data_IF_645647151136
#
_entry.id   IF_645647151136
#
_cell.length_a   1.000
_cell.length_b   1.000
_cell.length_c   1.000
_cell.angle_alpha   90.00
_cell.angle_beta   90.00
_cell.angle_gamma   90.00
#
_symmetry.space_group_name_H-M   'P 1'
#
loop_
_entity.id
_entity.type
_entity.pdbx_description
1 polymer ?
#
# COMPACT_ATOMS: atom_id res chain seq x y z
N UNK A 1 -3.66 -27.82 16.85
CA UNK A 1 -4.07 -27.57 15.55
C UNK A 1 -2.72 -27.00 14.88
N UNK A 2 -2.11 -27.78 14.04
CA UNK A 2 -0.39 -28.13 13.31
C UNK A 2 -0.12 -26.51 13.11
N UNK A 3 0.47 -25.77 12.78
CA UNK A 3 1.45 -24.69 11.85
C UNK A 3 1.53 -25.30 10.87
N UNK A 4 1.44 -24.17 9.53
CA UNK A 4 1.72 -24.67 7.95
C UNK A 4 3.38 -25.18 7.97
N UNK A 5 4.49 -24.13 8.81
CA UNK A 5 6.18 -24.62 9.14
C UNK A 5 6.06 -26.13 9.36
N UNK A 6 5.38 -26.49 10.44
CA UNK A 6 5.38 -28.19 10.63
C UNK A 6 5.26 -29.21 10.05
N UNK A 7 4.17 -29.02 8.99
CA UNK A 7 3.53 -29.94 8.05
C UNK A 7 4.61 -29.88 7.09
N UNK A 8 5.06 -28.48 6.44
CA UNK A 8 5.74 -28.41 5.57
C UNK A 8 7.22 -28.68 5.69
N UNK A 9 7.70 -28.95 7.57
CA UNK A 9 8.87 -29.31 7.54
C UNK A 9 9.04 -30.91 7.70
N UNK A 10 7.74 -31.30 8.00
CA UNK A 10 6.77 -33.10 7.90
C UNK A 10 7.80 -33.71 7.05
N UNK A 11 6.88 -32.70 5.82
CA UNK A 11 6.80 -33.31 4.22
C UNK A 11 8.36 -32.84 3.63
N UNK A 12 9.20 -32.48 4.03
CA UNK A 12 10.77 -31.96 3.48
C UNK A 12 11.25 -33.05 3.44
N UNK A 13 10.96 -33.76 5.14
CA UNK A 13 11.95 -34.52 6.08
C UNK A 13 11.43 -36.44 5.79
N UNK A 14 10.94 -36.30 4.25
CA UNK A 14 10.05 -37.48 4.28
C UNK A 14 10.80 -38.17 2.75
N UNK A 15 11.83 -39.12 3.11
CA UNK A 15 12.23 -39.57 2.00
C UNK A 15 11.44 -41.34 1.66
N UNK A 16 11.73 -41.11 0.58
CA UNK A 16 10.64 -42.53 -0.66
C UNK A 16 11.65 -43.43 -0.39
N UNK A 17 10.94 -44.83 0.17
CA UNK A 17 12.04 -45.93 0.24
C UNK A 17 11.68 -46.95 -0.14
N UNK A 18 10.77 -47.06 -1.17
CA UNK A 18 9.99 -47.82 -2.09
C UNK A 18 8.44 -48.88 -1.60
N UNK A 19 8.08 -49.13 -2.71
CA UNK A 19 6.52 -49.89 -2.10
C UNK A 19 5.84 -48.90 -1.41
N UNK A 20 5.31 -47.83 -1.74
CA UNK A 20 4.43 -46.54 -1.65
C UNK A 20 4.73 -46.37 0.36
N UNK A 21 5.60 -46.61 0.70
CA UNK A 21 6.13 -46.07 2.29
C UNK A 21 7.27 -45.13 1.92
N UNK A 22 6.81 -44.36 2.88
CA UNK A 22 8.16 -43.15 3.18
C UNK A 22 8.71 -43.20 4.60
N UNK A 23 10.02 -42.40 5.01
CA UNK A 23 10.99 -43.10 6.35
C UNK A 23 10.82 -41.19 6.51
N UNK A 24 11.04 -40.79 7.47
CA UNK A 24 11.14 -39.59 8.07
C UNK A 24 12.37 -39.42 8.35
N UNK A 25 13.51 -38.79 8.02
CA UNK A 25 15.08 -38.85 7.71
C UNK A 25 15.48 -38.03 9.42
N UNK A 26 14.41 -37.46 9.82
CA UNK A 26 15.01 -37.07 11.63
C UNK A 26 14.26 -38.03 12.37
N UNK A 27 13.61 -38.56 12.32
CA UNK A 27 12.98 -39.40 13.44
C UNK A 27 13.22 -41.31 13.11
N UNK A 28 13.45 -41.51 11.86
CA UNK A 28 13.26 -42.62 11.37
C UNK A 28 12.12 -43.35 11.17
N UNK A 29 10.81 -42.61 11.33
CA UNK A 29 9.95 -43.49 11.31
C UNK A 29 9.18 -43.45 9.89
N UNK A 30 8.37 -44.87 9.94
CA UNK A 30 7.78 -45.24 8.26
C UNK A 30 6.43 -45.10 8.28
N UNK A 31 6.14 -44.16 7.27
CA UNK A 31 4.49 -43.59 7.30
C UNK A 31 3.94 -44.43 5.95
N UNK A 32 2.77 -44.64 6.15
CA UNK A 32 2.37 -45.47 4.67
C UNK A 32 1.95 -44.01 3.36
N UNK A 33 1.71 -44.46 2.54
CA UNK A 33 1.22 -43.09 1.42
C UNK A 33 0.47 -42.98 1.60
N UNK A 34 -0.51 -43.57 1.92
CA UNK A 34 -1.77 -42.52 2.31
C UNK A 34 -1.81 -41.26 3.33
N UNK A 35 -0.64 -41.70 4.53
CA UNK A 35 -0.54 -40.63 5.69
C UNK A 35 0.07 -39.65 4.98
N UNK A 36 1.34 -40.13 3.75
CA UNK A 36 1.85 -38.88 3.20
C UNK A 36 0.65 -38.27 2.46
N UNK A 37 -0.24 -38.59 1.56
CA UNK A 37 -1.62 -37.90 0.88
C UNK A 37 -2.28 -37.23 1.72
N UNK A 38 -2.54 -37.73 3.42
CA UNK A 38 -2.86 -36.76 4.17
C UNK A 38 -2.22 -35.96 4.21
N UNK A 39 -0.94 -35.50 4.77
CA UNK A 39 -0.24 -34.56 4.95
C UNK A 39 0.00 -33.47 3.72
N UNK A 40 -0.09 -33.84 2.77
CA UNK A 40 -0.22 -33.28 1.55
C UNK A 40 -1.63 -32.43 1.57
N UNK A 41 -2.64 -33.09 1.90
CA UNK A 41 -4.02 -32.25 1.83
C UNK A 41 -4.23 -31.58 3.18
N UNK A 42 -3.93 -31.60 4.09
CA UNK A 42 -3.76 -30.58 5.00
C UNK A 42 -2.91 -29.50 4.69
N UNK A 43 -1.49 -29.68 4.28
CA UNK A 43 -0.86 -28.45 3.79
C UNK A 43 -1.71 -27.79 2.74
N UNK A 44 -2.39 -28.51 1.85
CA UNK A 44 -3.18 -27.73 1.00
C UNK A 44 -4.25 -27.02 1.12
N UNK A 45 -5.30 -27.59 2.02
CA UNK A 45 -6.26 -26.61 3.14
C UNK A 45 -6.23 -25.57 3.80
N UNK A 46 -4.73 -25.29 4.52
CA UNK A 46 -4.39 -24.78 5.27
C UNK A 46 -3.66 -23.29 4.34
N UNK A 47 -2.94 -23.73 3.08
CA UNK A 47 -2.46 -22.62 2.28
C UNK A 47 -3.73 -21.91 1.77
N UNK A 48 -4.92 -22.67 1.11
CA UNK A 48 -6.12 -21.90 0.50
C UNK A 48 -6.70 -21.40 1.54
N UNK A 49 -6.77 -21.93 2.74
CA UNK A 49 -7.70 -21.09 4.24
C UNK A 49 -6.90 -19.52 4.27
N UNK A 50 -5.40 -19.53 3.88
CA UNK A 50 -4.75 -17.99 4.06
C UNK A 50 -4.72 -17.55 2.66
N UNK A 51 -4.80 -17.95 1.93
CA UNK A 51 -5.40 -17.42 0.08
C UNK A 51 -6.59 -16.68 0.39
N UNK A 52 -7.73 -17.53 1.02
CA UNK A 52 -8.89 -17.23 1.34
C UNK A 52 -9.29 -16.20 2.33
N UNK A 53 -8.41 -15.94 3.22
CA UNK A 53 -8.37 -14.80 4.56
C UNK A 53 -7.82 -13.49 3.74
N UNK A 54 -6.69 -13.93 2.76
CA UNK A 54 -6.00 -12.77 2.34
C UNK A 54 -7.42 -11.84 0.98
N UNK A 55 -7.85 -12.94 0.57
CA UNK A 55 -8.93 -12.39 -0.15
C UNK A 55 -10.29 -11.18 0.62
N UNK A 56 -10.26 -12.11 1.34
CA UNK A 56 -11.29 -11.50 2.52
C UNK A 56 -10.86 -9.89 2.79
N UNK A 57 -10.06 -9.93 3.75
CA UNK A 57 -8.67 -8.53 4.41
C UNK A 57 -8.88 -7.84 2.89
N UNK A 58 -8.61 -8.15 1.65
CA UNK A 58 -8.57 -7.72 0.78
C UNK A 58 -9.95 -6.80 -0.01
N UNK A 59 -10.70 -7.43 0.13
CA UNK A 59 -12.06 -6.90 -0.15
C UNK A 59 -12.66 -5.66 0.80
N UNK A 60 -12.32 -6.27 1.83
CA UNK A 60 -12.80 -5.71 3.18
C UNK A 60 -11.84 -4.06 3.15
N UNK A 61 -11.17 -4.06 2.80
CA UNK A 61 -9.98 -2.82 2.78
C UNK A 61 -10.71 -2.06 1.59
N UNK A 62 -10.51 -2.72 0.06
CA UNK A 62 -11.53 -2.15 -0.98
C UNK A 62 -12.81 -1.42 -0.88
N UNK A 63 -13.82 -2.12 0.03
CA UNK A 63 -14.78 -1.98 0.85
C UNK A 63 -14.48 -0.15 1.55
N UNK A 64 -13.73 -0.32 2.49
CA UNK A 64 -13.44 0.53 3.57
C UNK A 64 -12.98 1.72 2.61
N UNK A 65 -12.26 1.66 1.89
CA UNK A 65 -11.61 2.95 0.88
C UNK A 65 -12.58 3.85 -0.28
N UNK A 66 -13.64 2.60 -0.73
CA UNK A 66 -14.69 3.36 -1.09
C UNK A 66 -16.18 4.15 -0.22
N UNK A 67 -15.85 4.16 0.66
CA UNK A 67 -16.68 4.64 2.01
C UNK A 67 -15.55 5.92 2.35
N UNK A 68 -14.22 5.90 2.25
CA UNK A 68 -13.56 6.98 2.89
C UNK A 68 -13.75 8.03 1.05
N UNK A 69 -14.04 7.47 0.11
CA UNK A 69 -14.20 8.02 -1.34
C UNK A 69 -15.14 8.96 -1.17
N UNK A 70 -16.37 8.65 -0.59
CA UNK A 70 -17.78 8.96 -0.77
C UNK A 70 -17.93 10.06 0.34
N UNK A 71 -17.42 9.79 1.99
CA UNK A 71 -17.02 10.51 2.79
C UNK A 71 -16.26 11.81 2.14
N UNK A 72 -14.89 11.96 1.45
CA UNK A 72 -14.38 12.41 1.19
C UNK A 72 -14.93 13.82 0.36
N UNK A 73 -15.93 12.88 -0.37
CA UNK A 73 -16.31 14.06 -1.90
C UNK A 73 -17.52 14.98 -1.02
N UNK A 74 -18.06 13.96 0.06
CA UNK A 74 -19.33 14.79 1.10
C UNK A 74 -18.78 15.73 1.76
N UNK A 75 -17.49 15.75 2.24
CA UNK A 75 -16.76 16.60 3.04
C UNK A 75 -16.36 18.02 2.30
N UNK A 76 -15.81 17.41 0.90
CA UNK A 76 -15.52 18.53 0.15
C UNK A 76 -16.31 19.28 -0.88
N UNK A 77 -17.68 18.73 -0.58
CA UNK A 77 -18.97 19.69 -1.07
C UNK A 77 -19.26 20.47 -0.11
N UNK A 78 -19.41 20.36 1.47
CA UNK A 78 -19.22 21.04 2.57
C UNK A 78 -18.14 22.05 2.42
N UNK A 79 -17.45 22.32 2.71
CA UNK A 79 -16.18 22.75 2.50
C UNK A 79 -16.44 24.10 1.00
N UNK A 80 -16.87 23.53 -0.30
CA UNK A 80 -16.85 24.69 -1.39
C UNK A 80 -18.33 25.03 -0.67
N UNK A 81 -19.30 24.74 -0.01
CA UNK A 81 -20.15 25.59 0.30
C UNK A 81 -19.90 26.96 1.58
N UNK A 82 -19.00 26.15 2.31
CA UNK A 82 -18.39 27.50 3.64
C UNK A 82 -17.41 28.79 2.74
N UNK A 83 -16.94 28.07 1.67
CA UNK A 83 -16.43 28.79 0.71
C UNK A 83 -17.15 30.16 0.42
N UNK A 84 -17.97 29.50 -0.06
CA UNK A 84 -19.01 30.75 -0.75
C UNK A 84 -19.39 31.21 -0.18
N UNK A 85 -20.06 30.98 1.35
CA UNK A 85 -20.63 31.73 2.54
C UNK A 85 -19.38 32.84 2.68
N UNK A 86 -18.28 32.18 2.83
CA UNK A 86 -17.03 33.26 3.29
C UNK A 86 -16.79 34.14 1.67
N UNK A 87 -17.20 33.94 1.00
CA UNK A 87 -16.58 34.64 -0.47
C UNK A 87 -17.87 35.56 0.06
N UNK A 88 -19.27 35.39 -0.38
CA UNK A 88 -20.43 36.27 -0.36
C UNK A 88 -20.20 37.55 1.09
N UNK A 89 -20.01 36.61 2.37
CA UNK A 89 -19.55 37.34 3.31
C UNK A 89 -18.28 38.65 3.24
N UNK A 90 -17.64 38.43 1.95
CA UNK A 90 -16.64 38.99 1.88
C UNK A 90 -16.53 40.38 1.06
N UNK A 91 -17.45 40.22 0.14
CA UNK A 91 -18.71 41.37 -1.24
C UNK A 91 -19.80 42.35 0.36
N UNK A 92 -20.05 42.19 1.18
CA UNK A 92 -20.85 42.61 1.78
C UNK A 92 -20.63 42.68 2.99
N UNK A 93 -19.35 42.65 4.06
CA UNK A 93 -18.84 42.97 5.20
C UNK A 93 -17.91 44.24 5.10
N UNK A 94 -17.69 45.11 5.06
CA UNK A 94 -16.57 46.04 5.04
C UNK A 94 -16.02 46.86 6.10
N UNK A 95 -16.81 46.16 7.40
CA UNK A 95 -16.50 46.39 9.22
C UNK A 95 -16.62 45.15 9.49
N UNK A 96 -15.72 45.43 11.28
CA UNK A 96 -16.15 44.30 11.97
C UNK A 96 -17.49 44.20 12.30
N UNK A 97 -18.77 42.92 11.85
CA UNK A 97 -19.70 42.78 12.47
C UNK A 97 -19.38 41.10 13.66
N UNK A 98 -20.53 41.61 14.39
CA UNK A 98 -19.94 41.32 15.88
C UNK A 98 -21.47 41.00 16.64
N UNK A 99 -21.94 39.50 16.88
CA UNK A 99 -23.05 39.52 17.72
C UNK A 99 -22.31 38.89 18.93
N UNK A 100 -23.79 38.27 19.48
CA UNK A 100 -23.51 37.01 20.86
C UNK A 100 -23.06 35.91 20.35
N UNK A 101 -23.16 35.26 18.91
CA UNK A 101 -22.51 34.15 18.88
C UNK A 101 -21.53 34.17 17.30
N UNK A 102 -21.63 35.27 16.83
CA UNK A 102 -20.73 35.02 15.26
C UNK A 102 -19.82 36.34 15.12
N UNK A 103 -18.46 36.78 15.01
CA UNK A 103 -17.61 37.57 14.56
C UNK A 103 -17.24 37.14 13.54
N UNK A 104 -17.40 38.37 12.58
CA UNK A 104 -17.05 39.06 11.17
C UNK A 104 -15.92 39.32 10.97
N UNK A 105 -14.79 39.57 10.62
CA UNK A 105 -13.87 40.64 10.46
C UNK A 105 -13.43 40.72 8.91
N UNK A 106 -13.18 41.61 7.92
CA UNK A 106 -12.97 41.80 7.13
C UNK A 106 -11.00 41.19 6.99
N UNK A 107 -10.64 40.77 6.27
CA UNK A 107 -9.19 40.52 6.30
C UNK A 107 -8.78 40.83 5.00
N UNK A 108 -7.78 42.31 4.45
CA UNK A 108 -7.11 42.49 3.46
C UNK A 108 -5.65 41.21 3.41
N UNK A 109 -5.46 40.63 2.78
CA UNK A 109 -4.05 39.82 2.06
C UNK A 109 -3.55 40.56 0.79
N UNK A 110 -2.27 40.58 0.85
CA UNK A 110 -1.73 40.87 -0.30
C UNK A 110 -0.99 39.28 -0.92
N UNK A 111 -1.56 38.91 -2.05
CA UNK A 111 -0.74 37.39 -2.95
C UNK A 111 -0.34 38.44 -4.55
N UNK A 112 0.91 37.65 -4.50
CA UNK A 112 1.44 37.85 -5.81
C UNK A 112 0.78 36.70 -6.71
N UNK A 113 0.42 37.13 -8.04
CA UNK A 113 0.22 36.48 -9.09
C UNK A 113 1.23 36.36 -9.78
N UNK A 114 1.52 35.61 -10.33
CA UNK A 114 2.92 35.02 -11.13
C UNK A 114 2.03 34.12 -12.60
N UNK A 115 2.75 34.98 -13.35
CA UNK A 115 1.75 34.10 -14.49
C UNK A 115 2.86 32.97 -15.62
N UNK A 116 3.97 32.40 -14.35
CA UNK A 116 4.46 31.20 -15.18
C UNK A 116 6.25 31.73 -15.59
N UNK A 117 6.38 32.59 -15.93
CA UNK A 117 7.87 33.22 -16.89
C UNK A 117 8.75 33.48 -15.24
N UNK A 118 9.93 32.58 -15.25
CA UNK A 118 10.83 32.91 -14.68
C UNK A 118 12.00 34.31 -15.14
N UNK A 119 11.63 34.79 -16.27
CA UNK A 119 12.36 35.79 -16.94
C UNK A 119 12.83 36.96 -15.89
N UNK A 120 14.06 37.15 -15.19
CA UNK A 120 14.32 37.78 -14.18
C UNK A 120 13.70 37.74 -12.66
N UNK A 121 13.17 36.39 -12.67
CA UNK A 121 13.06 35.77 -11.29
C UNK A 121 13.61 34.69 -10.87
N UNK A 122 15.13 34.84 -11.40
CA UNK A 122 15.60 33.45 -11.07
C UNK A 122 16.16 33.07 -9.41
N UNK A 123 15.95 34.26 -8.79
CA UNK A 123 16.59 34.64 -7.52
C UNK A 123 15.40 33.64 -6.37
N UNK A 124 14.05 33.33 -6.82
CA UNK A 124 13.01 33.03 -6.54
C UNK A 124 12.41 31.26 -6.78
N UNK A 125 13.05 31.27 -7.80
CA UNK A 125 13.46 30.02 -8.21
C UNK A 125 14.05 28.83 -7.05
N UNK A 126 13.43 27.79 -6.39
CA UNK A 126 13.39 26.72 -5.48
C UNK A 126 14.09 25.73 -6.19
N UNK A 127 15.39 24.75 -5.99
CA UNK A 127 16.05 23.89 -6.78
C UNK A 127 15.03 22.78 -6.14
N UNK A 128 14.25 22.30 -6.60
CA UNK A 128 14.20 20.93 -6.16
C UNK A 128 15.01 20.03 -6.30
N UNK A 129 14.87 19.24 -4.71
CA UNK A 129 15.86 18.40 -4.53
C UNK A 129 15.86 17.00 -5.38
N UNK A 130 17.02 16.63 -6.10
CA UNK A 130 17.16 14.98 -7.28
C UNK A 130 16.15 14.39 -6.33
N UNK A 131 15.56 13.75 -7.53
CA UNK A 131 14.79 12.35 -7.31
C UNK A 131 15.98 11.13 -7.85
N UNK A 132 15.98 10.18 -7.19
CA UNK A 132 16.40 9.42 -7.70
C UNK A 132 15.38 8.54 -8.63
N UNK A 133 16.00 7.83 -9.74
CA UNK A 133 14.93 7.07 -10.35
C UNK A 133 15.31 5.49 -10.38
N UNK A 134 14.59 5.07 -9.47
CA UNK A 134 14.55 3.63 -9.39
C UNK A 134 14.47 2.81 -10.51
N UNK A 135 13.52 3.45 -11.54
CA UNK A 135 12.99 2.58 -12.00
C UNK A 135 13.75 2.74 -13.33
N UNK A 136 15.04 3.40 -14.19
CA UNK A 136 15.88 3.74 -15.07
C UNK A 136 17.33 2.93 -14.22
N UNK A 137 17.81 3.17 -13.08
CA UNK A 137 18.74 2.34 -12.52
C UNK A 137 18.51 0.86 -12.48
N UNK A 138 17.17 0.65 -12.04
CA UNK A 138 16.72 -1.16 -12.44
C UNK A 138 17.57 -1.25 -13.86
N UNK A 139 16.89 -0.72 -14.76
CA UNK A 139 17.32 -1.26 -16.09
C UNK A 139 18.58 -1.57 -16.81
N UNK A 140 19.25 -0.24 -16.23
CA UNK A 140 20.74 -0.37 -16.61
C UNK A 140 21.15 -1.35 -15.63
N UNK A 141 21.04 -1.75 -14.33
CA UNK A 141 21.38 -2.76 -13.67
C UNK A 141 21.44 -4.22 -14.32
N UNK A 142 19.84 -4.16 -15.14
CA UNK A 142 19.56 -5.31 -15.32
C UNK A 142 20.46 -5.75 -16.71
N UNK A 143 20.57 -4.58 -17.45
CA UNK A 143 21.51 -4.69 -18.26
C UNK A 143 23.00 -5.25 -18.47
N UNK A 144 23.35 -5.20 -17.25
CA UNK A 144 24.89 -5.14 -16.92
C UNK A 144 25.63 -4.30 -16.26
N UNK A 145 24.98 -2.72 -16.56
CA UNK A 145 25.53 -1.70 -15.54
C UNK A 145 26.23 -2.02 -14.33
N UNK A 146 27.09 -1.36 -13.88
CA UNK A 146 27.68 -1.41 -12.54
C UNK A 146 26.86 0.11 -11.84
N UNK A 147 26.36 0.30 -11.10
CA UNK A 147 25.98 1.63 -10.33
C UNK A 147 26.55 1.84 -8.91
N UNK A 148 27.25 2.73 -8.59
CA UNK A 148 28.08 2.84 -7.05
C UNK A 148 26.81 3.20 -6.39
N UNK A 149 26.50 2.29 -4.78
CA UNK A 149 25.43 2.28 -4.12
C UNK A 149 24.02 1.75 -4.33
N UNK A 150 23.98 1.07 -5.59
CA UNK A 150 23.17 0.01 -5.92
C UNK A 150 23.29 -0.82 -6.26
N UNK A 151 22.33 -1.87 -5.80
CA UNK A 151 22.10 -3.56 -5.79
C UNK A 151 20.89 -3.63 -5.93
N UNK A 152 20.97 -5.04 -7.36
CA UNK A 152 19.73 -5.77 -7.84
C UNK A 152 19.48 -6.55 -6.76
N UNK A 153 17.90 -6.48 -6.08
CA UNK A 153 17.57 -7.30 -5.33
C UNK A 153 16.55 -8.39 -5.79
N UNK A 154 16.52 -9.61 -6.08
CA UNK A 154 15.32 -10.17 -6.25
C UNK A 154 14.19 -9.90 -5.17
N UNK A 155 12.95 -10.21 -5.32
CA UNK A 155 12.26 -10.71 -4.47
C UNK A 155 11.02 -11.35 -4.70
N UNK A 156 10.64 -12.65 -3.95
CA UNK A 156 9.40 -13.82 -4.36
C UNK A 156 8.42 -12.93 -3.59
N UNK A 157 7.09 -12.77 -4.89
CA UNK A 157 6.19 -12.75 -4.90
C UNK A 157 4.85 -13.50 -4.91
N UNK A 158 4.07 -13.93 -4.23
CA UNK A 158 3.02 -14.47 -4.16
C UNK A 158 1.38 -14.01 -4.80
N UNK A 159 1.20 -14.60 -6.37
CA UNK A 159 -0.01 -13.97 -6.93
C UNK A 159 -1.45 -14.94 -6.54
N UNK A 160 -2.21 -14.31 -5.72
CA UNK A 160 -3.39 -14.80 -4.92
C UNK A 160 -4.63 -14.66 -5.77
N UNK A 161 -4.76 -15.72 -7.19
CA UNK A 161 -6.05 -14.91 -8.13
C UNK A 161 -7.29 -15.48 -7.77
#
# INVERSE_FOLDING_TARGET
MRKLYEIENDIANLIEIGADRYVDGETGEIISKEDFENLQMEWQDKVEGICLGYKNELAEAEGIKAEIDKLTERMNRHKKKAEGYKNFLATIIDKKFETAKVVAKPTKSKSVEWDGSFEGLEQYTVPQPAKFDKAQARKDLMAGATLPHCTLVEKTSVSIK
#
